data_IF_174251246673
#
_entry.id   IF_174251246673
#
_cell.length_a   1.000
_cell.length_b   1.000
_cell.length_c   1.000
_cell.angle_alpha   90.00
_cell.angle_beta   90.00
_cell.angle_gamma   90.00
#
_symmetry.space_group_name_H-M   'P 1'
#
loop_
_entity.id
_entity.type
_entity.pdbx_description
1 polymer ?
#
# COMPACT_ATOMS: atom_id res chain seq x y z
N UNK A 1 -31.40 7.28 50.86
CA UNK A 1 -31.38 6.08 49.97
C UNK A 1 -31.33 5.93 48.66
N UNK A 2 -32.38 5.70 48.21
CA UNK A 2 -33.68 6.18 46.80
C UNK A 2 -32.51 7.74 46.15
N UNK A 3 -32.63 8.63 46.74
CA UNK A 3 -32.38 10.37 45.88
C UNK A 3 -30.99 10.07 46.18
N UNK A 4 -29.84 9.41 46.39
CA UNK A 4 -28.45 9.15 46.12
C UNK A 4 -27.87 8.64 45.02
N UNK A 5 -28.61 7.31 45.08
CA UNK A 5 -28.72 6.48 43.61
C UNK A 5 -29.03 7.23 42.91
N UNK A 6 -30.28 7.93 42.61
CA UNK A 6 -30.80 8.18 41.53
C UNK A 6 -29.28 9.50 40.45
N UNK A 7 -29.29 10.32 41.88
CA UNK A 7 -27.67 11.44 41.56
C UNK A 7 -26.43 10.46 41.26
N UNK A 8 -26.30 9.59 41.36
CA UNK A 8 -25.06 9.04 41.34
C UNK A 8 -25.26 8.38 39.73
N UNK A 9 -26.32 7.53 39.13
CA UNK A 9 -27.00 7.37 38.12
C UNK A 9 -26.61 8.16 36.71
N UNK A 10 -27.82 9.43 37.61
CA UNK A 10 -27.71 11.15 36.73
C UNK A 10 -26.07 11.64 36.44
N UNK A 11 -25.21 11.79 37.05
CA UNK A 11 -23.86 11.95 37.20
C UNK A 11 -23.09 11.01 36.40
N UNK A 12 -23.24 9.87 36.82
CA UNK A 12 -22.40 8.45 35.82
C UNK A 12 -23.22 8.91 34.12
N UNK A 13 -24.34 8.79 33.96
CA UNK A 13 -25.16 9.05 32.36
C UNK A 13 -24.78 10.40 31.82
N UNK A 14 -24.39 11.57 32.54
CA UNK A 14 -24.09 12.83 32.34
C UNK A 14 -22.32 12.52 31.52
N UNK A 15 -22.00 11.62 32.47
CA UNK A 15 -19.77 11.45 32.39
C UNK A 15 -19.93 10.30 30.89
N UNK A 16 -20.90 9.16 30.81
CA UNK A 16 -20.87 8.35 29.81
C UNK A 16 -21.17 9.10 28.41
N UNK A 17 -22.41 9.80 28.61
CA UNK A 17 -22.49 11.18 26.96
C UNK A 17 -21.05 11.53 26.61
N UNK A 18 -20.50 12.46 27.63
CA UNK A 18 -19.20 12.84 26.99
C UNK A 18 -18.34 12.24 26.62
N UNK A 19 -17.97 10.97 27.21
CA UNK A 19 -17.27 10.33 26.92
C UNK A 19 -17.64 9.54 25.53
N UNK A 20 -18.86 9.06 25.01
CA UNK A 20 -19.35 8.72 24.23
C UNK A 20 -18.71 10.05 23.06
N UNK A 21 -18.84 11.15 23.32
CA UNK A 21 -18.64 12.31 22.18
C UNK A 21 -17.17 12.51 22.25
N UNK A 22 -16.26 12.50 23.13
CA UNK A 22 -15.08 12.35 23.31
C UNK A 22 -14.38 10.81 22.06
N UNK A 23 -15.28 9.75 22.92
CA UNK A 23 -14.66 8.13 21.41
C UNK A 23 -14.51 8.55 19.95
N UNK A 24 -16.05 9.21 19.80
CA UNK A 24 -16.14 9.64 18.60
C UNK A 24 -15.61 10.32 17.92
N UNK A 25 -15.16 11.64 18.79
CA UNK A 25 -13.86 12.75 17.94
C UNK A 25 -12.74 11.97 17.84
N UNK A 26 -12.48 10.74 18.77
CA UNK A 26 -10.96 10.84 18.43
C UNK A 26 -11.04 9.42 17.61
N UNK A 27 -11.86 8.49 17.18
CA UNK A 27 -12.53 7.87 15.73
C UNK A 27 -12.71 8.36 14.51
N UNK A 28 -13.00 9.66 14.63
CA UNK A 28 -13.10 10.28 14.06
C UNK A 28 -11.71 10.90 13.13
N UNK A 29 -11.07 11.54 13.84
CA UNK A 29 -9.77 12.04 13.96
C UNK A 29 -8.69 10.59 13.05
N UNK A 30 -8.83 9.37 13.38
CA UNK A 30 -8.03 8.09 13.28
C UNK A 30 -8.73 7.85 11.44
N UNK A 31 -10.26 8.17 11.18
CA UNK A 31 -10.29 7.78 10.10
C UNK A 31 -10.25 9.23 8.78
N UNK A 32 -9.62 10.24 9.45
CA UNK A 32 -9.35 11.25 8.44
C UNK A 32 -7.56 10.51 8.31
N UNK A 33 -6.69 10.78 9.07
CA UNK A 33 -5.42 9.85 8.89
C UNK A 33 -5.78 8.45 8.15
N UNK A 34 -6.40 7.67 8.66
CA UNK A 34 -6.53 6.32 7.67
C UNK A 34 -6.82 6.43 6.09
N UNK A 35 -7.61 7.78 5.63
CA UNK A 35 -7.93 8.13 4.39
C UNK A 35 -6.78 8.70 4.02
N UNK A 36 -5.85 9.89 4.71
CA UNK A 36 -5.02 10.50 4.34
C UNK A 36 -3.41 9.41 3.43
N UNK A 37 -3.46 8.54 4.69
CA UNK A 37 -2.36 7.21 4.70
C UNK A 37 -2.61 5.98 3.61
N UNK A 38 -3.80 5.86 3.49
CA UNK A 38 -4.30 4.88 2.46
C UNK A 38 -4.62 5.62 1.79
N UNK A 39 -5.20 6.60 1.17
CA UNK A 39 -5.03 6.89 -0.24
C UNK A 39 -3.90 7.65 -0.56
N UNK A 40 -2.48 7.60 0.30
CA UNK A 40 -1.21 7.90 -0.19
C UNK A 40 -0.58 6.17 -0.28
N UNK A 41 -1.10 5.04 0.24
CA UNK A 41 -1.15 4.25 0.76
C UNK A 41 -1.63 2.80 -0.08
N UNK A 42 -2.56 2.79 -0.86
CA UNK A 42 -3.27 2.08 -1.78
C UNK A 42 -1.89 0.66 -1.99
N UNK A 43 -1.88 -0.70 -1.67
CA UNK A 43 -1.52 -1.77 -2.32
C UNK A 43 -2.54 -2.43 -2.60
N UNK A 44 -3.66 -1.83 -2.83
CA UNK A 44 -4.03 -2.49 -4.24
C UNK A 44 -3.74 -1.51 -5.25
N UNK A 45 -2.48 -2.20 -6.04
CA UNK A 45 -2.65 -2.72 -7.15
C UNK A 45 -3.36 -2.38 -7.85
N UNK A 46 -3.91 -0.74 -8.18
CA UNK A 46 -4.46 -0.18 -9.62
C UNK A 46 -3.29 0.32 -9.14
N UNK A 47 -2.19 0.01 -10.39
CA UNK A 47 -2.73 0.21 -12.20
C UNK A 47 -3.79 0.84 -12.17
N UNK A 48 -3.79 2.53 -11.92
CA UNK A 48 -4.24 3.55 -12.98
C UNK A 48 -3.22 3.20 -14.21
N UNK A 49 -4.07 3.05 -15.29
CA UNK A 49 -4.39 2.90 -16.57
C UNK A 49 -3.21 3.76 -17.27
N UNK A 50 -2.57 5.20 -16.76
CA UNK A 50 -1.92 5.91 -17.36
C UNK A 50 -0.74 6.03 -17.52
N UNK A 51 0.16 5.56 -17.23
CA UNK A 51 1.25 5.16 -17.86
C UNK A 51 2.08 3.97 -18.82
N UNK A 52 2.20 3.68 -20.17
CA UNK A 52 2.15 2.86 -20.94
C UNK A 52 3.87 2.32 -20.96
N UNK A 53 4.22 1.74 -19.67
CA UNK A 53 5.33 0.84 -19.65
C UNK A 53 4.89 -0.54 -19.86
N UNK A 54 5.53 -1.16 -20.74
CA UNK A 54 5.78 -2.47 -21.58
C UNK A 54 5.44 -4.04 -20.76
N UNK A 55 6.24 -3.40 -19.52
CA UNK A 55 6.43 -4.47 -18.52
C UNK A 55 5.60 -3.95 -16.80
N UNK A 56 5.20 -4.77 -16.12
CA UNK A 56 4.98 -4.52 -14.68
C UNK A 56 5.41 -5.20 -13.68
N UNK A 57 5.18 -4.52 -12.82
CA UNK A 57 6.33 -4.80 -11.35
C UNK A 57 5.99 -6.44 -11.10
N UNK A 58 7.04 -7.06 -10.38
CA UNK A 58 7.03 -8.06 -10.36
C UNK A 58 6.71 -9.53 -11.84
N UNK A 59 6.86 -9.19 -13.09
CA UNK A 59 6.53 -9.63 -13.82
C UNK A 59 7.78 -10.77 -13.79
N UNK A 60 7.74 -11.56 -14.56
CA UNK A 60 9.01 -12.63 -15.40
C UNK A 60 9.22 -12.10 -17.01
N UNK A 61 10.39 -11.54 -16.53
CA UNK A 61 10.92 -10.81 -18.27
C UNK A 61 12.43 -12.02 -18.58
N UNK A 62 12.52 -12.09 -19.62
CA UNK A 62 13.73 -12.50 -20.03
C UNK A 62 14.63 -11.33 -21.00
N UNK A 63 16.05 -11.48 -20.86
CA UNK A 63 16.95 -10.94 -21.41
C UNK A 63 16.81 -11.38 -22.89
N UNK A 64 16.80 -10.68 -24.00
CA UNK A 64 17.00 -11.01 -25.07
C UNK A 64 18.11 -11.32 -25.73
N UNK A 65 19.29 -10.99 -25.16
CA UNK A 65 21.06 -10.98 -25.44
C UNK A 65 21.09 -12.71 -24.55
N UNK A 66 20.64 -12.87 -23.84
CA UNK A 66 20.88 -13.93 -22.83
C UNK A 66 20.08 -15.32 -22.40
N UNK A 67 18.76 -14.67 -22.92
CA UNK A 67 17.57 -15.42 -22.43
C UNK A 67 17.67 -15.98 -21.00
N UNK A 68 17.86 -15.07 -20.57
CA UNK A 68 17.91 -15.37 -18.68
C UNK A 68 17.06 -14.66 -18.12
N UNK A 69 16.07 -15.78 -17.55
CA UNK A 69 15.05 -15.42 -17.10
C UNK A 69 14.90 -14.74 -15.84
N UNK A 70 14.44 -13.19 -15.25
CA UNK A 70 14.43 -12.45 -14.76
C UNK A 70 13.34 -11.64 -14.10
N UNK A 71 13.01 -11.19 -12.97
CA UNK A 71 12.05 -10.50 -11.79
C UNK A 71 12.40 -9.06 -11.74
N UNK A 72 11.27 -7.89 -12.69
CA UNK A 72 11.08 -6.73 -12.18
C UNK A 72 11.15 -6.61 -10.79
N UNK A 73 12.04 -5.79 -10.09
CA UNK A 73 11.28 -5.53 -8.71
C UNK A 73 10.94 -4.06 -8.21
N UNK A 74 11.93 -3.10 -9.21
CA UNK A 74 11.54 -2.11 -8.96
C UNK A 74 12.17 -1.25 -10.51
N UNK A 75 11.49 -0.16 -10.63
CA UNK A 75 11.52 0.95 -12.01
C UNK A 75 12.45 2.02 -11.44
N UNK A 76 14.02 2.09 -12.17
CA UNK A 76 14.44 3.54 -11.55
C UNK A 76 14.08 4.57 -12.39
N UNK A 77 14.25 5.87 -11.65
CA UNK A 77 13.40 7.18 -12.10
C UNK A 77 14.13 7.40 -13.54
N UNK A 78 15.69 6.71 -13.46
CA UNK A 78 15.93 6.85 -15.44
C UNK A 78 15.27 5.82 -16.17
N UNK A 79 13.64 5.32 -15.69
CA UNK A 79 13.44 4.91 -16.40
C UNK A 79 13.34 3.19 -16.88
N UNK A 80 14.70 2.57 -15.98
CA UNK A 80 15.24 1.34 -16.06
C UNK A 80 14.04 0.06 -15.20
N UNK A 81 14.29 -0.94 -15.78
CA UNK A 81 14.05 -1.86 -14.96
C UNK A 81 15.04 -2.77 -13.84
N UNK A 82 14.82 -2.56 -12.85
CA UNK A 82 16.24 -3.62 -11.85
C UNK A 82 15.49 -5.26 -11.54
N UNK A 83 16.24 -5.93 -12.31
CA UNK A 83 15.77 -7.34 -12.46
C UNK A 83 16.52 -8.27 -11.42
N UNK A 84 15.82 -8.98 -11.30
CA UNK A 84 16.54 -10.03 -9.88
C UNK A 84 16.10 -11.10 -10.05
N UNK A 85 17.10 -12.66 -10.17
CA UNK A 85 17.09 -13.44 -9.91
C UNK A 85 17.48 -14.87 -9.14
N UNK A 86 16.54 -15.83 -8.86
CA UNK A 86 16.76 -16.43 -7.76
C UNK A 86 15.79 -16.04 -6.43
N UNK A 87 14.34 -15.88 -6.99
CA UNK A 87 13.61 -15.74 -6.23
C UNK A 87 13.61 -14.25 -5.80
N UNK A 88 14.53 -13.37 -5.76
CA UNK A 88 14.96 -11.88 -6.35
C UNK A 88 16.07 -11.91 -5.14
N UNK A 89 17.05 -12.95 -4.86
CA UNK A 89 18.15 -13.12 -4.09
C UNK A 89 19.66 -12.24 -4.66
N UNK A 90 19.40 -12.37 -6.17
CA UNK A 90 20.24 -11.86 -6.79
C UNK A 90 20.00 -10.71 -7.67
N UNK A 91 20.84 -9.89 -7.81
CA UNK A 91 20.32 -8.41 -8.80
C UNK A 91 21.24 -8.93 -9.70
N UNK A 92 20.91 -8.97 -10.89
CA UNK A 92 21.50 -8.94 -12.65
C UNK A 92 21.68 -7.56 -12.74
N UNK A 93 20.98 -6.47 -12.78
CA UNK A 93 21.29 -5.59 -12.91
C UNK A 93 20.08 -4.56 -13.77
N UNK A 94 20.25 -3.32 -14.25
CA UNK A 94 19.19 -1.96 -14.70
C UNK A 94 19.12 -2.57 -16.35
N UNK A 95 17.82 -2.86 -16.66
CA UNK A 95 17.71 -3.17 -17.87
C UNK A 95 16.63 -2.37 -19.05
N UNK A 96 16.28 -1.63 -20.02
CA UNK A 96 15.82 -0.97 -20.50
C UNK A 96 14.64 -1.80 -21.35
N UNK A 97 13.26 -1.25 -21.76
CA UNK A 97 12.22 -2.36 -22.10
C UNK A 97 12.56 -3.01 -23.83
N UNK A 98 13.58 -2.14 -24.04
CA UNK A 98 14.30 -2.85 -25.56
C UNK A 98 14.76 -4.11 -25.37
N UNK A 99 15.53 -4.31 -24.02
CA UNK A 99 16.48 -5.22 -24.08
C UNK A 99 15.62 -6.60 -23.26
N UNK A 100 14.12 -6.53 -22.52
CA UNK A 100 13.46 -7.60 -22.00
C UNK A 100 12.45 -8.05 -23.04
N UNK A 101 12.16 -9.26 -22.62
CA UNK A 101 10.79 -9.44 -23.33
C UNK A 101 10.08 -10.06 -22.57
N UNK A 102 8.49 -10.25 -22.71
CA UNK A 102 8.26 -10.90 -21.76
C UNK A 102 8.49 -12.83 -21.50
N UNK A 103 8.43 -13.24 -20.99
CA UNK A 103 8.68 -14.82 -20.31
C UNK A 103 7.75 -15.55 -21.47
N UNK A 104 6.78 -15.10 -22.07
CA UNK A 104 5.68 -16.07 -22.88
C UNK A 104 5.64 -15.23 -23.75
N UNK A 105 6.41 -14.85 -24.80
CA UNK A 105 6.45 -14.12 -26.06
C UNK A 105 7.31 -14.66 -27.23
#
# INVERSE_FOLDING_TARGET
>A
METFIILIIFIFGILQLILFFKIWGMTNDIREIKEKYLSSTDPKKSISPAQSTEFSIGELVVETKTNRQMRIKEITEDGKYSCYTGGGASHEGNFTAAEIKHFNS
#
